data_IF_916667921440
#
_entry.id   IF_916667921440
#
_cell.length_a   1.000
_cell.length_b   1.000
_cell.length_c   1.000
_cell.angle_alpha   90.00
_cell.angle_beta   90.00
_cell.angle_gamma   90.00
#
_symmetry.space_group_name_H-M   'P 1'
#
loop_
_entity.id
_entity.type
_entity.pdbx_description
1 polymer ?
#
# COMPACT_ATOMS: atom_id res chain seq x y z
N UNK A 1 6.91 4.94 -25.71
CA UNK A 1 6.45 3.91 -24.45
C UNK A 1 4.47 4.12 -25.11
N UNK A 2 3.94 3.17 -25.97
CA UNK A 2 2.81 2.40 -26.52
C UNK A 2 1.89 3.26 -25.22
N UNK A 3 1.03 4.07 -25.41
CA UNK A 3 0.10 4.50 -24.52
C UNK A 3 -0.67 3.45 -23.44
N UNK A 4 -1.26 2.22 -24.54
CA UNK A 4 -1.90 1.18 -23.71
C UNK A 4 -1.46 0.80 -22.84
N UNK A 5 -0.09 0.20 -23.57
CA UNK A 5 1.09 -0.42 -22.34
C UNK A 5 1.42 0.60 -21.07
N UNK A 6 1.57 1.71 -21.27
CA UNK A 6 1.40 2.94 -20.00
C UNK A 6 0.34 2.88 -19.45
N UNK A 7 -0.86 2.42 -19.75
CA UNK A 7 -2.56 2.29 -18.78
C UNK A 7 -2.41 1.17 -18.79
N UNK A 8 -1.83 -0.17 -19.17
CA UNK A 8 -2.16 -1.32 -18.63
C UNK A 8 -1.13 -1.56 -17.17
N UNK A 9 -0.05 -0.72 -17.22
CA UNK A 9 0.83 -1.30 -16.20
C UNK A 9 0.74 -0.27 -14.75
N UNK A 10 -0.22 1.21 -15.44
CA UNK A 10 -0.78 1.42 -13.69
C UNK A 10 -1.69 0.88 -13.48
N UNK A 11 -2.90 0.28 -13.94
CA UNK A 11 -3.91 -0.64 -13.61
C UNK A 11 -3.10 -1.53 -13.06
N UNK A 12 -2.24 -2.14 -13.05
CA UNK A 12 -1.53 -3.49 -12.77
C UNK A 12 -0.71 -2.61 -11.24
N UNK A 13 -0.28 -1.55 -11.31
CA UNK A 13 0.51 -1.24 -10.20
C UNK A 13 -1.54 -0.51 -9.31
N UNK A 14 -1.69 -0.05 -9.74
CA UNK A 14 -3.12 0.48 -8.63
C UNK A 14 -3.63 -1.07 -7.68
N UNK A 15 -4.01 -2.18 -8.92
CA UNK A 15 -4.44 -3.23 -8.62
C UNK A 15 -3.69 -3.83 -7.81
N UNK A 16 -2.46 -4.70 -8.40
CA UNK A 16 -1.78 -5.59 -7.83
C UNK A 16 -0.93 -4.98 -6.39
N UNK A 17 -0.17 -3.69 -7.43
CA UNK A 17 0.97 -3.30 -6.60
C UNK A 17 0.42 -1.98 -5.53
N UNK A 18 -0.61 -1.61 -5.41
CA UNK A 18 -1.73 -0.73 -4.64
C UNK A 18 -2.37 -2.13 -3.53
N UNK A 19 -2.47 -2.92 -3.67
CA UNK A 19 -3.00 -3.79 -2.40
C UNK A 19 -2.03 -4.19 -1.69
N UNK A 20 -1.42 -4.68 -2.75
CA UNK A 20 0.03 -4.89 -1.47
C UNK A 20 0.62 -4.00 -0.68
N UNK A 21 0.67 -2.69 -1.24
CA UNK A 21 0.55 -1.45 -0.14
C UNK A 21 0.00 -1.61 0.83
N UNK A 22 -1.64 -1.90 0.62
CA UNK A 22 -2.43 -1.69 1.09
C UNK A 22 -2.42 -2.61 2.59
N UNK A 23 -2.27 -3.92 2.14
CA UNK A 23 -2.01 -4.92 3.04
C UNK A 23 -1.09 -4.39 3.91
N UNK A 24 0.16 -3.87 3.51
CA UNK A 24 1.13 -3.59 4.18
C UNK A 24 0.60 -2.42 5.52
N UNK A 25 -0.22 -1.46 4.61
CA UNK A 25 -0.91 -0.40 5.67
C UNK A 25 -1.76 -1.13 6.79
N UNK A 26 -2.56 -2.33 6.75
CA UNK A 26 -3.02 -2.82 7.73
C UNK A 26 -2.31 -3.53 8.70
N UNK A 27 -1.02 -4.21 7.97
CA UNK A 27 -0.17 -4.70 9.31
C UNK A 27 0.50 -3.77 9.80
N UNK A 28 0.99 -2.67 9.72
CA UNK A 28 1.88 -1.53 10.24
C UNK A 28 0.70 -0.83 10.89
N UNK A 29 -0.53 -0.68 11.02
CA UNK A 29 -1.58 -0.14 11.86
C UNK A 29 -1.68 -1.06 12.39
N UNK A 30 -2.07 -2.72 12.40
CA UNK A 30 -2.19 -3.21 13.62
C UNK A 30 -0.87 -3.45 14.48
N UNK A 31 0.00 -3.16 14.02
CA UNK A 31 1.11 -3.64 15.05
C UNK A 31 1.77 -2.10 16.13
N UNK A 32 1.49 -1.31 15.41
CA UNK A 32 1.48 -0.39 16.14
C UNK A 32 0.24 0.44 17.19
N UNK A 33 -1.09 0.03 16.68
CA UNK A 33 -1.88 0.19 17.51
C UNK A 33 -1.85 -0.20 18.89
N UNK A 34 -2.29 0.79 20.02
CA UNK A 34 -2.22 0.18 21.61
C UNK A 34 -3.44 -0.31 21.78
N UNK A 35 -4.10 -1.71 21.51
CA UNK A 35 -5.45 -2.26 21.99
C UNK A 35 -4.90 -3.42 21.79
N UNK A 36 -6.55 -4.30 22.17
CA UNK A 36 -6.70 -5.73 22.13
C UNK A 36 -6.15 -5.82 20.12
N UNK A 37 -5.76 -7.30 20.48
CA UNK A 37 -5.46 -7.67 18.92
C UNK A 37 -6.65 -8.09 18.11
N UNK A 38 -7.79 -7.73 18.38
CA UNK A 38 -8.78 -8.30 17.72
C UNK A 38 -9.33 -6.75 17.09
N UNK A 39 -9.07 -5.66 18.21
CA UNK A 39 -9.42 -4.04 17.81
C UNK A 39 -8.78 -3.76 16.92
N UNK A 40 -7.08 -3.93 17.23
CA UNK A 40 -5.76 -3.44 16.23
C UNK A 40 -6.17 -4.47 14.93
N UNK A 41 -6.57 -5.65 14.52
CA UNK A 41 -6.69 -6.05 13.29
C UNK A 41 -7.67 -5.54 12.72
N UNK A 42 -8.79 -5.28 13.07
CA UNK A 42 -10.51 -4.71 12.41
C UNK A 42 -9.84 -3.01 12.07
N UNK A 43 -9.16 -2.28 12.84
CA UNK A 43 -8.05 -0.72 12.45
C UNK A 43 -7.33 -0.65 11.72
N UNK A 44 -6.23 -2.00 11.42
CA UNK A 44 -5.44 -2.62 10.37
C UNK A 44 -6.55 -2.52 8.65
N UNK A 45 -7.24 -3.18 9.41
CA UNK A 45 -8.34 -3.68 7.91
C UNK A 45 -9.11 -2.58 7.40
N UNK A 46 -10.03 -1.40 8.46
CA UNK A 46 -10.20 -0.20 8.05
C UNK A 46 -9.23 0.50 7.11
N UNK A 47 -8.22 1.12 8.03
CA UNK A 47 -7.21 1.76 7.17
C UNK A 47 -6.57 1.55 5.83
N UNK A 48 -6.66 0.05 5.79
CA UNK A 48 -6.35 -0.50 4.46
C UNK A 48 -7.57 -0.48 3.24
N UNK A 49 -8.19 -0.55 3.82
CA UNK A 49 -9.92 -0.38 2.91
C UNK A 49 -9.99 1.46 2.67
N UNK A 50 -9.69 2.42 3.27
CA UNK A 50 -9.06 3.86 3.28
C UNK A 50 -8.01 3.78 2.09
N UNK A 51 -6.94 2.99 2.18
CA UNK A 51 -5.72 3.83 1.97
C UNK A 51 -5.57 3.31 0.36
N UNK A 52 -6.20 1.58 0.12
CA UNK A 52 -5.97 1.06 -1.27
C UNK A 52 -7.15 1.98 -2.46
N UNK A 53 -8.17 2.54 -2.49
CA UNK A 53 -8.64 3.74 -3.14
C UNK A 53 -7.51 4.97 -3.60
N UNK A 54 -7.24 5.94 -2.22
CA UNK A 54 -6.70 6.74 -2.73
C UNK A 54 -5.02 6.03 -3.12
N UNK A 55 -4.15 5.08 -3.17
CA UNK A 55 -2.80 4.25 -3.44
C UNK A 55 -3.70 3.99 -5.33
N UNK A 56 -4.81 3.93 -5.29
CA UNK A 56 -5.13 3.84 -6.86
C UNK A 56 -5.26 5.32 -7.47
N UNK A 57 -6.03 5.95 -6.92
CA UNK A 57 -5.71 7.30 -7.53
C UNK A 57 -4.29 8.11 -7.67
N UNK A 58 -3.56 7.97 -6.74
CA UNK A 58 -2.02 8.47 -7.03
C UNK A 58 -1.51 7.36 -8.28
N UNK A 59 -1.56 6.40 -8.14
CA UNK A 59 -0.57 5.39 -9.20
C UNK A 59 -1.38 6.25 -10.42
N UNK A 60 -3.08 6.57 -10.86
CA UNK A 60 -3.60 7.18 -12.06
C UNK A 60 -2.71 8.78 -11.92
N UNK A 61 -2.78 9.61 -10.82
CA UNK A 61 -1.99 10.96 -11.12
C UNK A 61 -0.78 11.08 -11.50
N UNK A 62 -0.22 9.64 -11.10
CA UNK A 62 1.36 9.95 -11.23
C UNK A 62 1.87 10.78 -12.97
N UNK A 63 2.96 11.37 -12.64
CA UNK A 63 3.74 11.79 -14.39
C UNK A 63 3.94 10.30 -15.22
N UNK A 64 3.98 8.91 -14.74
CA UNK A 64 4.44 8.66 -15.70
C UNK A 64 4.59 7.03 -14.82
N UNK A 65 4.06 5.88 -15.66
CA UNK A 65 3.84 4.70 -14.91
C UNK A 65 5.17 4.41 -14.00
N UNK A 66 6.60 4.30 -14.53
CA UNK A 66 7.12 4.24 -13.81
C UNK A 66 7.46 4.99 -12.36
N UNK A 67 6.89 5.75 -12.50
CA UNK A 67 6.73 7.06 -10.73
C UNK A 67 5.94 6.30 -10.10
N UNK A 68 4.65 5.67 -10.59
CA UNK A 68 3.55 5.21 -9.67
C UNK A 68 4.19 3.92 -8.92
N UNK A 69 5.07 3.01 -9.97
CA UNK A 69 5.61 1.79 -9.27
C UNK A 69 6.94 2.37 -7.75
N UNK A 70 8.05 3.40 -8.35
CA UNK A 70 8.43 3.73 -7.25
C UNK A 70 8.33 4.17 -6.40
N UNK A 71 7.07 4.83 -6.58
CA UNK A 71 6.33 5.57 -5.16
C UNK A 71 5.18 4.48 -4.49
N UNK A 72 5.21 3.31 -4.91
CA UNK A 72 4.53 2.11 -4.46
C UNK A 72 5.58 1.28 -3.72
N UNK A 73 6.72 1.08 -4.31
CA UNK A 73 7.87 0.63 -3.85
C UNK A 73 8.72 1.35 -2.60
N UNK A 74 8.32 2.56 -2.51
CA UNK A 74 8.98 3.27 -1.47
C UNK A 74 8.51 3.32 -0.70
N UNK A 75 6.87 3.28 -0.54
CA UNK A 75 5.75 3.18 0.59
C UNK A 75 6.06 1.72 0.82
N UNK A 76 5.75 0.98 0.30
CA UNK A 76 5.98 -0.42 0.81
C UNK A 76 7.16 -0.26 1.38
N UNK A 77 8.24 -0.05 1.53
CA UNK A 77 9.46 -0.41 1.92
C UNK A 77 9.55 0.36 3.73
N UNK A 78 8.79 1.30 3.47
CA UNK A 78 8.53 2.57 4.75
C UNK A 78 7.74 1.76 5.18
N UNK A 79 6.72 1.18 5.15
CA UNK A 79 5.99 0.20 5.57
C UNK A 79 5.84 -1.11 6.31
N UNK A 80 7.14 -1.86 6.16
CA UNK A 80 7.89 -3.00 5.89
C UNK A 80 8.69 -2.62 7.03
N UNK A 81 9.51 -1.43 6.99
CA UNK A 81 10.31 -1.49 8.38
C UNK A 81 9.32 -0.94 9.07
N UNK A 82 8.57 0.08 9.38
CA UNK A 82 7.88 0.17 10.48
C UNK A 82 6.57 -1.09 10.99
N UNK A 83 6.68 -1.86 10.13
CA UNK A 83 5.96 -3.27 10.59
C UNK A 83 6.97 -4.30 11.05
N UNK A 84 8.43 -4.29 10.90
CA UNK A 84 9.52 -4.68 11.54
C UNK A 84 10.05 -4.21 12.52
N UNK A 85 9.88 -2.74 12.84
CA UNK A 85 10.07 -2.13 13.83
C UNK A 85 9.70 -2.34 15.34
N UNK A 86 8.10 -2.61 15.22
CA UNK A 86 7.02 -3.22 15.82
C UNK A 86 7.15 -4.18 16.22
N UNK A 87 8.00 -5.16 15.92
CA UNK A 87 8.38 -6.91 15.62
C UNK A 87 7.70 -7.71 15.11
N UNK A 88 6.97 -7.45 13.98
CA UNK A 88 5.96 -8.56 12.79
C UNK A 88 7.51 -9.30 12.59
N UNK A 89 6.93 -10.04 11.90
CA UNK A 89 7.70 -11.38 11.21
C UNK A 89 6.17 -11.75 10.12
N UNK A 90 6.99 -11.81 8.62
CA UNK A 90 5.97 -12.49 7.75
C UNK A 90 5.86 -14.14 8.01
#
# INVERSE_FOLDING_TARGET
MNRRISIAARIAAGTAGGYGVAALVAVAVACWWPADRAQASVAGTLAALLAWPAIVMACFHAGSATRAWAGLGGTAIVLLAAAMGAGWRP
#
